data_IF_844667145749
#
_entry.id   IF_844667145749
#
_cell.length_a   1.000
_cell.length_b   1.000
_cell.length_c   1.000
_cell.angle_alpha   90.00
_cell.angle_beta   90.00
_cell.angle_gamma   90.00
#
_symmetry.space_group_name_H-M   'P 1'
#
loop_
_entity.id
_entity.type
_entity.pdbx_description
1 polymer ?
#
# COMPACT_ATOMS: atom_id res chain seq x y z
N UNK A 1 6.21 -20.54 1.06
CA UNK A 1 5.76 -19.33 2.31
C UNK A 1 6.92 -18.83 2.44
N UNK A 2 7.91 -18.43 1.05
CA UNK A 2 9.40 -18.16 1.05
C UNK A 2 9.37 -16.64 0.40
N UNK A 3 9.99 -15.74 0.94
CA UNK A 3 10.85 -14.82 0.15
C UNK A 3 12.22 -14.46 -0.12
N UNK A 4 12.42 -14.47 -1.55
CA UNK A 4 13.86 -14.20 -1.83
C UNK A 4 14.17 -12.92 -1.98
N UNK A 5 15.46 -12.12 -1.18
CA UNK A 5 15.20 -10.70 -1.61
C UNK A 5 16.85 -11.31 -3.11
N UNK A 6 16.89 -10.06 -3.34
CA UNK A 6 17.94 -10.29 -4.40
C UNK A 6 18.05 -8.86 -5.34
N UNK A 7 19.57 -8.76 -5.37
CA UNK A 7 19.93 -7.83 -6.33
C UNK A 7 20.61 -8.11 -7.46
N UNK A 8 21.10 -6.78 -8.01
CA UNK A 8 22.03 -7.52 -9.12
C UNK A 8 23.02 -8.32 -9.43
N UNK A 9 23.53 -8.11 -8.22
CA UNK A 9 24.87 -9.38 -7.68
C UNK A 9 24.52 -10.51 -7.26
N UNK A 10 23.16 -10.98 -6.89
CA UNK A 10 22.89 -12.14 -6.83
C UNK A 10 21.87 -12.15 -5.20
N UNK A 11 21.43 -13.17 -4.73
CA UNK A 11 20.98 -13.69 -3.51
C UNK A 11 21.37 -12.08 -2.12
N UNK A 12 20.42 -11.68 -1.59
CA UNK A 12 20.99 -11.00 -0.22
C UNK A 12 20.19 -11.61 1.11
N UNK A 13 18.93 -12.00 0.98
CA UNK A 13 18.22 -12.76 2.05
C UNK A 13 17.09 -13.56 1.66
N UNK A 14 16.78 -14.58 2.68
CA UNK A 14 15.53 -15.28 2.31
C UNK A 14 15.30 -15.39 3.80
N UNK A 15 13.53 -15.11 3.83
CA UNK A 15 13.03 -15.62 5.22
C UNK A 15 11.90 -16.46 4.51
N UNK A 16 11.63 -17.28 5.89
CA UNK A 16 10.48 -18.71 5.40
C UNK A 16 9.51 -18.37 6.77
N UNK A 17 8.43 -17.88 6.43
CA UNK A 17 7.23 -17.89 7.12
C UNK A 17 6.63 -19.71 7.97
N UNK A 18 5.89 -19.43 8.52
CA UNK A 18 4.82 -20.65 9.07
C UNK A 18 3.91 -19.83 8.50
N UNK A 19 3.32 -19.05 7.64
CA UNK A 19 1.81 -18.78 7.46
C UNK A 19 2.41 -18.31 6.20
N UNK A 20 1.13 -18.57 5.29
CA UNK A 20 0.95 -18.43 4.07
C UNK A 20 1.04 -16.83 3.82
N UNK A 21 1.86 -16.07 3.06
CA UNK A 21 2.15 -14.80 2.43
C UNK A 21 1.09 -14.59 1.57
N UNK A 22 0.22 -13.13 1.99
CA UNK A 22 -0.67 -13.08 0.61
C UNK A 22 -0.16 -11.59 0.16
N UNK A 23 0.49 -10.78 0.67
CA UNK A 23 1.29 -9.69 -0.05
C UNK A 23 2.55 -9.56 0.94
N UNK A 24 3.56 -8.95 -0.15
CA UNK A 24 4.58 -8.13 0.16
C UNK A 24 5.77 -7.54 -0.57
N UNK A 25 5.88 -6.89 0.49
CA UNK A 25 7.34 -5.50 0.04
C UNK A 25 8.47 -5.39 0.23
N UNK A 26 9.13 -5.15 -0.34
CA UNK A 26 10.66 -4.36 0.02
C UNK A 26 11.22 -2.95 -0.03
N UNK A 27 12.07 -2.76 0.75
CA UNK A 27 12.85 -1.23 1.13
C UNK A 27 13.73 -1.38 0.34
N UNK A 28 14.24 -0.41 0.29
CA UNK A 28 15.83 -0.25 -0.65
C UNK A 28 16.90 -0.73 0.02
N UNK A 29 16.82 -0.98 1.76
CA UNK A 29 17.38 -0.98 2.55
C UNK A 29 17.35 -2.44 2.61
N UNK A 30 16.18 -3.47 1.88
CA UNK A 30 15.91 -4.97 2.05
C UNK A 30 15.08 -5.16 3.62
N UNK A 31 14.64 -3.99 3.85
CA UNK A 31 13.60 -4.63 4.59
C UNK A 31 12.37 -4.70 4.02
N UNK A 32 11.86 -6.17 4.55
CA UNK A 32 10.49 -6.77 4.16
C UNK A 32 9.32 -6.67 5.05
N UNK A 33 8.53 -5.97 4.56
CA UNK A 33 6.97 -6.28 4.96
C UNK A 33 5.85 -7.23 4.14
N UNK A 34 5.55 -7.80 4.92
CA UNK A 34 4.67 -9.21 4.32
C UNK A 34 3.36 -9.41 5.27
N UNK A 35 2.26 -9.31 4.34
CA UNK A 35 0.70 -9.83 5.04
C UNK A 35 0.68 -11.23 5.24
N UNK A 36 0.38 -11.93 6.57
CA UNK A 36 0.27 -13.07 6.58
C UNK A 36 -1.20 -13.47 7.13
N UNK A 37 -1.66 -14.48 6.38
CA UNK A 37 -2.72 -15.40 6.16
C UNK A 37 -2.72 -16.13 7.45
N UNK A 38 -3.71 -15.48 8.52
CA UNK A 38 -3.91 -16.57 9.61
C UNK A 38 -5.93 -16.53 9.51
N UNK A 39 -6.25 -17.95 9.82
CA UNK A 39 -7.91 -17.97 9.75
C UNK A 39 -8.32 -16.55 10.79
N UNK A 40 -8.35 -16.57 11.79
CA UNK A 40 -8.90 -15.79 12.41
C UNK A 40 -8.29 -14.10 12.99
N UNK A 41 -6.61 -13.98 12.87
CA UNK A 41 -5.84 -12.60 12.57
C UNK A 41 -4.91 -12.47 11.82
N UNK A 42 -5.00 -11.89 10.45
CA UNK A 42 -3.98 -11.58 9.68
C UNK A 42 -2.87 -10.62 10.36
N UNK A 43 -1.55 -11.21 9.87
CA UNK A 43 -0.49 -10.42 10.81
C UNK A 43 0.00 -9.52 9.19
N UNK A 44 1.00 -8.53 9.99
CA UNK A 44 1.57 -7.97 9.04
C UNK A 44 2.40 -8.52 9.90
N UNK A 45 3.88 -8.81 9.20
CA UNK A 45 5.82 -8.91 9.99
C UNK A 45 6.50 -7.91 8.87
N UNK A 46 7.23 -7.20 9.62
CA UNK A 46 8.36 -6.80 8.83
C UNK A 46 9.94 -7.66 9.04
N UNK A 47 10.23 -7.78 8.65
CA UNK A 47 11.77 -8.44 8.81
C UNK A 47 12.87 -7.99 7.99
N UNK A 48 14.09 -7.97 8.56
CA UNK A 48 15.34 -7.93 7.73
C UNK A 48 15.69 -9.06 6.95
N UNK A 49 16.96 -8.24 6.16
CA UNK A 49 17.81 -9.28 5.36
C UNK A 49 18.04 -11.12 5.57
N UNK A 50 18.10 -11.07 7.27
CA UNK A 50 18.26 -12.30 7.86
C UNK A 50 17.53 -12.63 8.15
N UNK A 51 16.30 -12.42 7.96
CA UNK A 51 14.80 -12.95 8.08
C UNK A 51 14.36 -13.01 9.57
N UNK A 52 15.25 -11.97 10.91
CA UNK A 52 14.57 -11.78 11.97
C UNK A 52 13.71 -10.83 11.94
N UNK A 53 12.63 -10.85 12.65
CA UNK A 53 11.11 -10.32 12.63
C UNK A 53 11.77 -8.69 13.45
N UNK A 54 11.61 -7.43 12.76
CA UNK A 54 11.75 -6.51 13.59
C UNK A 54 10.50 -5.88 13.71
N UNK A 55 9.38 -6.23 13.68
CA UNK A 55 7.94 -6.04 13.69
C UNK A 55 7.08 -6.86 13.67
N UNK A 56 5.92 -7.11 14.07
CA UNK A 56 4.97 -7.88 14.30
C UNK A 56 3.42 -7.54 14.72
N UNK A 57 2.53 -6.82 14.08
CA UNK A 57 1.49 -6.14 14.07
C UNK A 57 0.33 -7.33 14.00
N UNK A 58 -0.54 -7.61 14.61
CA UNK A 58 -2.05 -8.22 14.65
C UNK A 58 -2.66 -7.46 14.34
N UNK A 59 -3.66 -8.17 13.41
CA UNK A 59 -4.70 -7.17 12.89
C UNK A 59 -6.00 -7.80 13.65
N UNK A 60 -7.01 -7.12 13.95
CA UNK A 60 -8.33 -7.53 13.93
C UNK A 60 -9.88 -7.45 13.24
N UNK A 61 -10.06 -8.20 12.80
CA UNK A 61 -11.32 -8.43 11.78
C UNK A 61 -12.18 -7.78 12.10
N UNK A 62 -12.79 -7.46 13.02
CA UNK A 62 -13.64 -6.90 13.91
C UNK A 62 -13.28 -5.31 14.16
N UNK A 63 -11.74 -5.15 14.69
CA UNK A 63 -11.20 -3.87 14.89
C UNK A 63 -10.68 -3.24 14.07
N UNK A 64 -9.27 -3.64 13.46
CA UNK A 64 -8.26 -2.91 12.69
C UNK A 64 -9.20 -3.17 10.61
N UNK A 65 -10.05 -4.31 10.88
CA UNK A 65 -10.45 -4.75 9.38
C UNK A 65 -9.32 -5.83 9.06
N UNK A 66 -9.32 -6.07 7.45
CA UNK A 66 -8.28 -7.62 6.98
C UNK A 66 -7.61 -6.36 6.37
N UNK A 67 -6.18 -6.38 6.22
CA UNK A 67 -5.15 -5.86 5.65
C UNK A 67 -4.84 -6.63 4.16
N UNK A 68 -5.74 -5.61 3.52
CA UNK A 68 -5.63 -5.75 1.89
C UNK A 68 -4.14 -5.60 1.08
N UNK A 69 -3.02 -4.63 1.59
CA UNK A 69 -2.13 -4.36 1.18
C UNK A 69 -1.30 -3.62 1.89
N UNK A 70 0.28 -3.66 1.57
CA UNK A 70 1.20 -3.47 2.83
C UNK A 70 2.33 -2.72 1.77
N UNK A 71 2.75 -1.59 2.02
CA UNK A 71 3.88 -0.59 1.18
C UNK A 71 4.83 -0.34 2.34
N UNK A 72 5.85 0.35 1.96
CA UNK A 72 7.12 0.10 3.02
C UNK A 72 7.85 1.33 1.94
N UNK A 73 8.22 2.63 2.64
CA UNK A 73 8.68 3.65 2.36
C UNK A 73 10.67 3.25 2.18
N UNK A 74 11.36 3.49 0.98
CA UNK A 74 12.59 2.93 0.54
C UNK A 74 13.51 3.09 1.82
N UNK A 75 13.62 4.04 2.58
CA UNK A 75 14.51 3.99 4.05
C UNK A 75 13.97 3.49 4.92
N UNK A 76 12.75 2.64 4.97
CA UNK A 76 12.06 1.86 5.88
C UNK A 76 11.49 2.53 6.95
N UNK A 77 11.39 3.39 7.00
CA UNK A 77 10.79 4.18 8.26
C UNK A 77 8.91 4.61 8.46
N UNK A 78 8.99 4.66 7.06
CA UNK A 78 6.86 4.23 6.90
C UNK A 78 6.65 3.57 6.12
N UNK A 79 5.70 2.37 6.71
CA UNK A 79 4.93 1.46 6.23
C UNK A 79 3.27 2.48 6.19
N UNK A 80 2.76 1.93 5.08
CA UNK A 80 1.30 2.21 4.86
C UNK A 80 0.13 0.77 4.40
N UNK A 81 -0.14 0.47 4.97
CA UNK A 81 -1.41 -0.59 4.98
C UNK A 81 -2.79 -0.46 4.71
N UNK A 82 -3.37 -0.35 3.70
CA UNK A 82 -4.35 -0.71 3.54
C UNK A 82 -5.99 -2.02 3.74
N UNK A 83 -7.07 -1.90 4.97
CA UNK A 83 -7.50 -2.04 5.37
C UNK A 83 -8.84 -2.29 5.05
N UNK A 84 -9.69 -3.77 5.26
CA UNK A 84 -11.36 -3.74 4.57
C UNK A 84 -12.14 -4.27 6.03
N UNK A 85 -12.77 -3.46 5.99
CA UNK A 85 -13.72 -3.90 7.07
C UNK A 85 -15.55 -3.27 6.72
N UNK A 86 -15.93 -3.97 7.25
CA UNK A 86 -17.56 -3.82 7.08
C UNK A 86 -18.17 -2.41 8.21
N UNK A 87 -19.02 -1.27 8.20
CA UNK A 87 -19.70 -0.40 9.30
C UNK A 87 -20.80 -0.72 8.36
N UNK A 88 -22.01 -0.13 9.35
CA UNK A 88 -23.20 -0.22 9.13
C UNK A 88 -23.45 -0.86 7.59
N UNK A 89 -23.40 -1.56 7.76
CA UNK A 89 -23.82 -2.97 6.25
C UNK A 89 -22.82 -2.17 4.94
N UNK A 90 -22.43 -1.60 5.20
CA UNK A 90 -21.08 -0.69 3.96
C UNK A 90 -19.44 -1.25 4.12
N UNK A 91 -19.04 -1.07 3.24
CA UNK A 91 -17.58 -1.68 2.89
C UNK A 91 -17.22 -0.28 2.97
N UNK A 92 -15.92 -0.32 3.69
CA UNK A 92 -15.02 0.54 4.18
C UNK A 92 -13.50 0.11 4.14
N UNK A 93 -13.09 1.39 3.25
CA UNK A 93 -11.42 1.01 3.34
C UNK A 93 -11.09 1.92 4.65
N UNK A 94 -9.35 1.69 5.47
CA UNK A 94 -9.15 2.46 5.90
C UNK A 94 -7.55 2.31 5.50
N UNK A 95 -6.78 3.51 5.62
CA UNK A 95 -5.37 3.92 5.37
C UNK A 95 -4.35 3.86 6.47
N UNK A 96 -4.05 3.15 6.79
CA UNK A 96 -2.93 3.76 8.15
C UNK A 96 -1.51 3.78 7.50
N UNK A 97 -1.49 4.48 8.28
CA UNK A 97 0.60 4.83 8.19
C UNK A 97 1.07 4.44 9.53
N UNK A 98 2.27 3.79 9.59
CA UNK A 98 3.05 3.46 10.88
C UNK A 98 4.34 4.10 10.50
N UNK A 99 5.07 4.83 11.69
CA UNK A 99 6.62 5.26 11.75
C UNK A 99 7.34 4.54 12.32
N UNK A 100 8.33 4.29 11.98
CA UNK A 100 8.93 3.56 12.80
C UNK A 100 10.09 3.62 13.34
N UNK A 101 10.34 5.09 12.97
CA UNK A 101 11.39 6.47 13.55
C UNK A 101 10.17 7.39 14.75
N UNK A 102 11.39 8.73 14.82
CA UNK A 102 10.73 9.46 15.85
C UNK A 102 9.31 10.00 16.36
N UNK A 103 8.86 9.72 15.16
CA UNK A 103 7.28 10.35 14.96
C UNK A 103 6.88 8.91 15.13
N UNK A 104 7.23 8.12 15.58
CA UNK A 104 6.15 6.87 15.92
C UNK A 104 6.14 6.29 17.45
N UNK A 105 7.58 7.05 18.02
CA UNK A 105 7.88 6.28 19.01
C UNK A 105 7.00 6.48 20.33
N UNK A 106 6.45 7.35 20.43
CA UNK A 106 5.24 7.20 21.56
C UNK A 106 4.10 7.54 21.10
N UNK A 107 3.78 6.76 20.06
CA UNK A 107 2.07 6.50 19.28
C UNK A 107 2.22 5.27 19.84
N UNK A 108 0.65 4.57 20.21
CA UNK A 108 0.31 3.71 20.25
C UNK A 108 0.65 2.96 18.93
N UNK A 109 1.30 1.52 18.57
CA UNK A 109 1.72 0.52 17.42
C UNK A 109 2.33 1.27 16.97
N UNK A 110 3.11 2.60 16.93
CA UNK A 110 3.93 3.81 15.90
C UNK A 110 2.29 4.21 14.76
N UNK A 111 1.21 3.95 15.35
CA UNK A 111 0.25 4.78 14.06
C UNK A 111 0.62 6.04 14.08
N UNK A 112 0.55 6.52 13.05
CA UNK A 112 1.14 8.15 12.52
C UNK A 112 -0.28 9.27 12.29
N UNK A 113 -0.92 8.22 11.21
CA UNK A 113 -2.40 8.58 10.36
C UNK A 113 -3.31 7.83 10.02
N UNK A 114 -4.44 8.08 9.45
CA UNK A 114 -5.42 7.03 9.32
C UNK A 114 -5.98 8.19 8.56
N UNK A 115 -6.96 7.51 7.21
CA UNK A 115 -7.65 8.03 6.79
C UNK A 115 -8.71 6.90 6.00
N UNK A 116 -10.17 6.79 6.45
CA UNK A 116 -11.33 6.46 6.02
C UNK A 116 -12.15 6.94 4.66
N UNK A 117 -12.00 5.68 3.88
CA UNK A 117 -13.07 5.76 2.38
C UNK A 117 -14.49 5.32 2.66
N UNK A 118 -15.82 5.72 3.07
CA UNK A 118 -17.06 4.72 3.13
C UNK A 118 -17.13 4.54 1.42
N UNK A 119 -17.78 3.24 1.57
CA UNK A 119 -18.33 2.57 -0.10
C UNK A 119 -17.18 2.63 -1.03
N UNK A 120 -15.71 2.82 -0.99
CA UNK A 120 -14.55 2.51 -1.57
C UNK A 120 -13.68 1.16 -0.89
N UNK A 121 -13.14 0.50 -2.27
CA UNK A 121 -12.10 -0.83 -2.17
C UNK A 121 -10.84 0.01 -2.20
N UNK A 122 -10.07 0.41 -1.27
CA UNK A 122 -9.07 1.03 -1.62
C UNK A 122 -8.11 -0.02 -1.51
N UNK A 123 -7.31 -0.82 -2.46
CA UNK A 123 -6.71 -2.04 -2.79
C UNK A 123 -5.66 -2.52 -3.23
N UNK A 124 -4.67 -1.13 -3.47
CA UNK A 124 -3.66 -1.62 -3.70
C UNK A 124 -2.47 0.18 -2.95
N UNK A 125 -1.80 0.16 -3.11
CA UNK A 125 -0.90 1.26 -1.93
C UNK A 125 0.46 0.75 -2.23
N UNK A 126 1.49 2.11 -2.51
CA UNK A 126 2.60 2.27 -3.33
C UNK A 126 3.06 3.21 -2.71
N UNK A 127 4.48 3.35 -2.47
CA UNK A 127 5.11 4.61 -2.52
C UNK A 127 6.16 5.11 -3.86
N UNK A 128 6.17 6.31 -4.21
CA UNK A 128 6.30 7.02 -5.75
C UNK A 128 8.11 7.36 -5.22
N UNK A 129 8.49 7.81 -3.63
CA UNK A 129 9.63 8.38 -3.20
C UNK A 129 9.31 8.23 -1.60
N UNK A 130 10.37 8.47 -0.82
CA UNK A 130 10.11 8.55 0.15
C UNK A 130 9.08 9.53 1.28
N UNK A 131 9.04 10.45 0.19
CA UNK A 131 7.62 11.57 0.71
C UNK A 131 6.42 11.78 -0.01
N UNK A 132 6.80 10.96 -1.05
CA UNK A 132 4.88 10.69 -1.66
C UNK A 132 4.71 8.99 -1.65
N UNK A 133 3.72 8.79 -1.04
CA UNK A 133 2.71 7.98 -1.70
C UNK A 133 1.37 7.97 -2.05
N UNK A 134 0.52 7.09 -2.83
CA UNK A 134 -0.97 6.75 -3.04
C UNK A 134 -0.97 5.42 -2.71
N UNK A 135 -2.83 6.09 -3.03
CA UNK A 135 -3.53 4.20 -2.94
C UNK A 135 -4.64 4.47 -4.20
N UNK A 136 -4.40 3.24 -4.78
CA UNK A 136 -5.42 3.23 -6.03
C UNK A 136 -7.09 2.27 -5.20
N UNK A 137 -8.16 2.17 -5.43
CA UNK A 137 -8.88 1.54 -4.86
C UNK A 137 -9.76 1.15 -6.12
N UNK A 138 -11.06 0.83 -6.25
CA UNK A 138 -11.70 0.22 -7.28
C UNK A 138 -12.49 1.81 -7.76
N UNK A 139 -12.73 3.10 -7.40
CA UNK A 139 -12.91 3.99 -8.22
C UNK A 139 -12.17 5.58 -8.05
N UNK A 140 -11.57 5.54 -7.07
CA UNK A 140 -10.79 6.12 -6.63
C UNK A 140 -9.12 6.32 -6.94
N UNK A 141 -8.20 7.50 -6.85
CA UNK A 141 -6.25 7.53 -6.57
C UNK A 141 -6.54 8.54 -5.62
N UNK A 142 -5.52 7.61 -4.86
CA UNK A 142 -5.90 9.11 -3.84
C UNK A 142 -4.12 9.43 -3.44
N UNK A 143 -3.44 10.60 -3.26
CA UNK A 143 -2.09 10.65 -2.80
C UNK A 143 -2.19 11.68 -1.70
N UNK A 144 -0.76 10.82 -0.84
CA UNK A 144 -0.51 11.54 0.45
C UNK A 144 1.00 12.04 0.17
N UNK A 145 1.38 13.01 0.95
CA UNK A 145 2.53 13.79 1.06
C UNK A 145 2.82 13.69 2.41
N UNK A 146 4.14 13.24 2.64
CA UNK A 146 4.62 13.39 4.12
C UNK A 146 6.10 12.81 4.51
N UNK A 147 7.33 12.85 4.74
CA UNK A 147 8.51 11.91 4.89
C UNK A 147 7.96 11.24 6.33
N UNK A 148 7.98 11.72 7.24
CA UNK A 148 7.15 11.42 8.83
C UNK A 148 5.64 10.91 9.32
N UNK A 149 5.20 11.85 8.53
CA UNK A 149 3.58 11.83 8.80
C UNK A 149 2.71 12.42 7.68
N UNK A 150 2.81 11.26 6.96
CA UNK A 150 1.81 10.87 5.61
C UNK A 150 0.89 11.95 5.81
N UNK A 151 0.18 13.10 4.82
CA UNK A 151 -0.93 13.54 4.62
C UNK A 151 -1.72 13.43 3.46
N UNK A 152 -3.16 12.93 3.27
CA UNK A 152 -3.90 13.10 2.20
C UNK A 152 -3.78 14.80 1.44
N UNK A 153 -3.37 14.74 0.01
CA UNK A 153 -2.73 15.49 -0.52
C UNK A 153 -4.07 15.80 -1.99
N UNK A 154 -4.21 14.31 -2.08
CA UNK A 154 -5.36 14.73 -3.34
C UNK A 154 -6.08 13.25 -3.55
N UNK A 155 -7.53 13.54 -3.92
CA UNK A 155 -8.90 12.59 -4.28
C UNK A 155 -8.88 12.80 -5.80
N UNK A 156 -8.75 12.13 -6.57
CA UNK A 156 -9.10 11.55 -7.75
C UNK A 156 -10.24 10.72 -7.44
N UNK A 157 -11.43 11.08 -8.11
CA UNK A 157 -12.76 10.01 -8.66
C UNK A 157 -12.02 9.98 -10.36
N UNK A 158 -12.29 8.07 -9.85
CA UNK A 158 -12.05 7.32 -11.78
C UNK A 158 -13.08 6.79 -11.85
N UNK A 159 -13.90 7.09 -13.04
CA UNK A 159 -14.95 7.37 -13.56
C UNK A 159 -15.10 5.60 -14.26
N UNK A 160 -13.84 4.82 -14.55
CA UNK A 160 -13.99 3.94 -15.19
C UNK A 160 -13.16 2.40 -14.96
N UNK A 161 -13.96 1.35 -15.15
CA UNK A 161 -13.02 0.19 -14.44
C UNK A 161 -11.59 0.20 -14.22
N UNK A 162 -11.01 -0.11 -13.19
CA UNK A 162 -9.64 0.09 -13.43
C UNK A 162 -8.81 -1.57 -13.80
N UNK A 163 -8.18 -1.60 -14.99
CA UNK A 163 -7.60 -2.63 -14.98
C UNK A 163 -6.12 -3.12 -14.64
N UNK A 164 -5.16 -2.22 -14.50
CA UNK A 164 -4.15 -2.07 -14.71
C UNK A 164 -3.31 -0.40 -13.87
N UNK A 165 -2.59 -0.83 -12.57
CA UNK A 165 -2.15 -0.25 -12.12
C UNK A 165 -0.44 0.45 -12.55
N UNK A 166 0.67 0.89 -12.50
CA UNK A 166 1.86 1.12 -12.73
C UNK A 166 2.21 2.38 -12.89
N UNK A 167 3.46 2.29 -11.68
CA UNK A 167 4.12 3.94 -10.95
C UNK A 167 5.79 3.66 -11.72
N UNK A 168 6.03 4.72 -11.39
CA UNK A 168 7.77 5.38 -10.83
C UNK A 168 7.66 6.38 -9.88
N UNK A 169 8.59 6.81 -9.82
CA UNK A 169 8.64 8.03 -8.88
C UNK A 169 8.44 9.50 -9.55
N UNK A 170 7.67 9.34 -10.54
CA UNK A 170 7.29 10.91 -11.28
C UNK A 170 5.66 10.71 -11.03
N UNK A 171 5.20 9.17 -11.82
CA UNK A 171 4.24 9.01 -12.53
C UNK A 171 2.89 8.10 -12.03
N UNK A 172 1.78 7.93 -12.27
CA UNK A 172 0.86 7.33 -11.91
C UNK A 172 0.05 6.95 -12.97
N UNK A 173 0.03 5.50 -13.31
CA UNK A 173 -0.82 5.27 -14.60
C UNK A 173 -1.40 4.35 -14.09
N UNK A 174 -2.70 4.43 -14.68
CA UNK A 174 -3.93 3.81 -14.79
C UNK A 174 -4.53 3.13 -16.16
N UNK A 175 -4.30 2.15 -16.73
CA UNK A 175 -5.29 1.79 -17.54
C UNK A 175 -6.38 1.15 -17.18
N UNK A 176 -7.90 2.13 -18.02
CA UNK A 176 -8.99 2.08 -17.61
C UNK A 176 -9.52 1.26 -19.00
N UNK A 177 -10.96 0.67 -18.07
CA UNK A 177 -11.66 0.20 -19.23
C UNK A 177 -12.83 0.94 -20.16
N UNK A 178 -12.66 1.36 -21.75
CA UNK A 178 -13.56 1.81 -22.34
C UNK A 178 -14.97 0.84 -22.15
N UNK A 179 -16.28 1.70 -21.70
CA UNK A 179 -17.57 1.04 -21.29
C UNK A 179 -18.19 1.52 -23.35
N UNK A 180 -18.65 0.63 -23.74
CA UNK A 180 -19.29 0.56 -25.21
C UNK A 180 -18.34 0.84 -26.42
N UNK A 181 -17.43 0.98 -26.73
CA UNK A 181 -16.82 1.11 -27.76
C UNK A 181 -15.84 0.13 -28.24
N UNK A 182 -15.44 -0.81 -26.72
CA UNK A 182 -14.07 -2.07 -26.57
C UNK A 182 -12.96 -1.21 -26.78
N UNK A 183 -11.73 -1.75 -26.10
CA UNK A 183 -10.57 -0.56 -25.86
C UNK A 183 -10.20 -0.34 -24.54
N UNK A 184 -8.84 0.24 -23.97
CA UNK A 184 -8.35 1.05 -22.80
C UNK A 184 -8.12 2.73 -23.30
N UNK A 185 -8.38 2.95 -22.21
CA UNK A 185 -7.69 4.55 -22.10
C UNK A 185 -6.65 4.32 -20.69
N UNK A 186 -5.35 5.11 -21.46
CA UNK A 186 -4.31 5.33 -20.51
C UNK A 186 -4.48 6.87 -19.65
N UNK A 187 -4.29 6.77 -18.56
CA UNK A 187 -4.20 8.14 -17.56
C UNK A 187 -3.02 8.10 -17.00
N UNK A 188 -2.34 8.95 -17.36
CA UNK A 188 -1.01 9.27 -16.35
C UNK A 188 -1.60 11.17 -15.62
N UNK A 189 -1.49 10.48 -14.00
CA UNK A 189 -0.93 11.11 -13.20
C UNK A 189 0.49 11.47 -12.64
N UNK A 190 1.08 12.70 -12.29
CA UNK A 190 2.00 13.26 -11.52
C UNK A 190 1.91 13.28 -10.12
N UNK A 191 2.97 13.22 -9.27
CA UNK A 191 3.13 13.38 -7.84
C UNK A 191 2.09 14.05 -7.11
N UNK A 192 1.44 15.27 -7.69
CA UNK A 192 0.08 16.35 -7.41
C UNK A 192 -1.23 15.71 -7.69
N UNK A 193 -1.19 14.37 -8.07
CA UNK A 193 -2.64 14.28 -8.70
C UNK A 193 -3.11 15.09 -10.19
N UNK A 194 -2.23 15.67 -10.33
CA UNK A 194 -2.58 16.18 -11.55
C UNK A 194 -2.98 15.07 -13.07
N UNK A 195 -3.45 14.86 -13.82
CA UNK A 195 -3.57 14.13 -15.05
C UNK A 195 -2.59 15.32 -15.90
N UNK A 196 -1.65 14.35 -17.02
CA UNK A 196 -0.92 14.40 -17.79
C UNK A 196 -1.01 14.10 -18.82
N UNK A 197 -1.65 12.91 -18.79
CA UNK A 197 -2.05 12.08 -20.44
C UNK A 197 -3.25 11.49 -20.18
N UNK A 198 -4.06 11.28 -21.46
CA UNK A 198 -5.18 10.64 -21.38
C UNK A 198 -5.31 10.03 -22.95
N UNK A 199 -5.27 8.74 -23.14
CA UNK A 199 -5.51 8.06 -24.75
C UNK A 199 -6.19 7.15 -24.68
N UNK A 200 -6.94 6.85 -25.48
CA UNK A 200 -7.16 5.80 -25.72
C UNK A 200 -6.60 4.86 -26.76
N UNK A 201 -6.11 3.31 -26.31
CA UNK A 201 -5.56 2.27 -27.56
C UNK A 201 -6.77 1.12 -27.37
#
# INVERSE_FOLDING_TARGET
NDVVIFQKDGVKGEIHTTLPIEKATVSSQGIVCAVLKDSSSPKIVCYDTAGNILVEHKTSLTGTGYPMDVAISSDAEVMQVTYLYTQDGSVTSRVVYYNFGSAGEQKTDHQVTQEEYKGTLMAEGFFMNQKISAVVGDNMLTIYQGESVPKETSQIKIDKEIKSVFHDNKYIGLVLKNEGKGGYELRLYNTSGKQTLSKDF
#
